data_IF_718442690406
#
_entry.id   IF_718442690406
#
_cell.length_a   1.000
_cell.length_b   1.000
_cell.length_c   1.000
_cell.angle_alpha   90.00
_cell.angle_beta   90.00
_cell.angle_gamma   90.00
#
_symmetry.space_group_name_H-M   'P 1'
#
loop_
_entity.id
_entity.type
_entity.pdbx_description
1 polymer ?
#
# COMPACT_ATOMS: atom_id res chain seq x y z
N UNK A 1 7.17 -22.21 4.07
CA UNK A 1 8.35 -20.93 4.05
C UNK A 1 8.28 -20.34 5.00
N UNK A 2 7.04 -19.31 5.34
CA UNK A 2 6.95 -17.70 6.16
C UNK A 2 7.49 -18.49 7.81
N UNK A 3 6.97 -19.55 8.27
CA UNK A 3 7.49 -19.78 9.27
C UNK A 3 8.70 -20.62 9.63
N UNK A 4 9.20 -21.79 8.39
CA UNK A 4 10.25 -22.63 8.49
C UNK A 4 11.37 -22.07 7.82
N UNK A 5 11.40 -21.25 6.53
CA UNK A 5 12.57 -20.64 5.81
C UNK A 5 12.70 -19.20 5.54
N UNK A 6 11.96 -18.32 6.49
CA UNK A 6 12.08 -16.96 6.13
C UNK A 6 12.75 -16.27 5.51
N UNK A 7 13.68 -16.65 5.68
CA UNK A 7 15.29 -15.72 4.68
C UNK A 7 14.89 -15.89 3.40
N UNK A 8 14.18 -17.20 3.11
CA UNK A 8 14.21 -17.29 1.52
C UNK A 8 12.88 -16.83 1.37
N UNK A 9 11.89 -16.50 2.15
CA UNK A 9 11.35 -15.85 1.87
C UNK A 9 11.45 -14.33 1.84
N UNK A 10 11.92 -13.86 2.21
CA UNK A 10 12.36 -12.56 2.08
C UNK A 10 12.88 -12.20 0.89
N UNK A 11 13.93 -13.57 0.55
CA UNK A 11 15.06 -12.97 -0.69
C UNK A 11 13.79 -13.18 -2.07
N UNK A 12 12.52 -13.71 -1.52
CA UNK A 12 11.36 -13.95 -2.58
C UNK A 12 10.61 -12.58 -2.91
N UNK A 13 10.64 -12.08 -1.75
CA UNK A 13 9.70 -10.74 -2.14
C UNK A 13 10.16 -9.70 -2.42
N UNK A 14 11.51 -9.86 -1.25
CA UNK A 14 12.68 -8.49 -1.85
C UNK A 14 12.50 -8.44 -4.05
N UNK A 15 12.80 -9.56 -4.73
CA UNK A 15 12.82 -9.99 -5.74
C UNK A 15 11.58 -9.58 -6.56
N UNK A 16 10.40 -9.48 -6.04
CA UNK A 16 8.77 -9.20 -5.95
C UNK A 16 8.66 -7.68 -5.98
N UNK A 17 9.21 -7.17 -4.97
CA UNK A 17 8.84 -5.79 -4.88
C UNK A 17 9.77 -4.92 -5.74
N UNK A 18 11.06 -5.33 -6.24
CA UNK A 18 11.67 -5.18 -6.97
C UNK A 18 11.11 -4.96 -8.67
N UNK A 19 10.92 -6.47 -8.88
CA UNK A 19 10.04 -6.28 -9.96
C UNK A 19 8.66 -5.25 -10.61
N UNK A 20 7.67 -5.46 -9.51
CA UNK A 20 6.48 -4.94 -9.05
C UNK A 20 7.08 -2.96 -9.28
N UNK A 21 7.85 -2.56 -8.76
CA UNK A 21 8.40 -1.73 -8.85
C UNK A 21 8.71 -0.71 -10.08
N UNK A 22 9.73 -1.86 -10.77
CA UNK A 22 9.99 -1.85 -12.25
C UNK A 22 8.72 -1.10 -13.43
N UNK A 23 7.79 -2.50 -12.98
CA UNK A 23 6.61 -2.37 -13.88
C UNK A 23 5.58 -1.04 -13.70
N UNK A 24 5.46 -1.05 -12.26
CA UNK A 24 4.32 -0.12 -12.52
C UNK A 24 5.19 1.59 -12.64
N UNK A 25 6.34 1.41 -12.59
CA UNK A 25 6.97 2.94 -13.19
C UNK A 25 6.94 2.87 -14.95
N UNK A 26 7.24 1.62 -15.15
CA UNK A 26 6.94 1.17 -16.61
C UNK A 26 5.40 2.15 -17.49
N UNK A 27 4.13 1.30 -16.45
CA UNK A 27 3.09 1.88 -16.68
C UNK A 27 3.24 3.58 -16.74
N UNK A 28 3.62 3.92 -15.51
CA UNK A 28 3.54 5.53 -15.45
C UNK A 28 4.21 6.47 -16.32
N UNK A 29 5.93 5.56 -17.26
CA UNK A 29 6.12 6.01 -18.03
C UNK A 29 5.31 6.14 -19.31
N UNK A 30 4.41 5.05 -19.15
CA UNK A 30 3.35 4.86 -20.22
C UNK A 30 2.56 5.46 -20.38
N UNK A 31 2.20 6.61 -19.28
CA UNK A 31 0.99 7.16 -18.92
C UNK A 31 -0.12 7.04 -17.90
N UNK A 32 -0.04 6.28 -17.13
CA UNK A 32 -0.51 5.44 -16.30
C UNK A 32 -0.97 6.42 -15.32
N UNK A 33 -1.64 7.56 -15.01
CA UNK A 33 -1.98 8.80 -14.17
C UNK A 33 -1.86 8.34 -13.26
N UNK A 34 -2.85 7.55 -11.76
CA UNK A 34 -2.54 6.32 -11.01
C UNK A 34 -2.27 4.87 -10.86
N UNK A 35 -1.71 4.40 -10.37
CA UNK A 35 -1.26 3.33 -9.84
C UNK A 35 -2.04 2.60 -8.58
N UNK A 36 -2.32 1.49 -8.45
CA UNK A 36 -3.05 0.89 -7.15
C UNK A 36 -1.76 -0.50 -6.87
N UNK A 37 -1.63 -0.92 -5.81
CA UNK A 37 -1.12 -2.12 -5.32
C UNK A 37 -2.40 -2.57 -4.60
N UNK A 38 -2.18 -3.73 -5.02
CA UNK A 38 -3.12 -5.06 -4.65
C UNK A 38 -2.82 -6.40 -4.50
N UNK A 39 -3.11 -6.35 -2.63
CA UNK A 39 -2.79 -7.04 -1.46
C UNK A 39 -3.97 -8.18 -1.35
N UNK A 40 -4.00 -8.91 -1.92
CA UNK A 40 -5.62 -9.60 -1.93
C UNK A 40 -5.43 -10.66 -0.59
N UNK A 41 -4.60 -11.09 -0.48
CA UNK A 41 -4.11 -12.08 0.84
C UNK A 41 -3.58 -11.48 1.91
N UNK A 42 -2.96 -10.52 2.17
CA UNK A 42 -2.72 -9.73 3.72
C UNK A 42 -3.73 -9.95 4.61
N UNK A 43 -4.59 -10.19 4.62
CA UNK A 43 -5.43 -10.22 5.69
C UNK A 43 -5.64 -11.81 6.15
N UNK A 44 -5.11 -12.42 5.85
CA UNK A 44 -4.83 -13.92 6.02
C UNK A 44 -3.59 -13.72 7.27
N UNK A 45 -2.66 -12.92 7.28
CA UNK A 45 -1.51 -12.70 8.14
C UNK A 45 -2.16 -12.54 9.75
N UNK A 46 -1.10 -12.85 10.28
CA UNK A 46 -1.07 -12.55 11.90
C UNK A 46 -0.73 -10.83 11.60
N UNK A 47 -0.77 -9.64 12.68
CA UNK A 47 -1.11 -8.38 12.86
C UNK A 47 1.19 -8.75 12.40
N UNK A 48 1.88 -9.51 13.11
CA UNK A 48 3.28 -9.27 13.18
C UNK A 48 3.55 -9.10 11.68
N UNK A 49 3.08 -10.84 11.05
CA UNK A 49 3.41 -11.39 9.81
C UNK A 49 3.16 -10.64 8.96
N UNK A 50 2.02 -9.80 8.52
CA UNK A 50 1.66 -8.96 7.63
C UNK A 50 2.70 -7.53 7.81
N UNK A 51 2.75 -6.76 8.80
CA UNK A 51 3.80 -5.96 8.64
C UNK A 51 5.34 -6.04 7.98
N UNK A 52 5.89 -7.28 8.56
CA UNK A 52 7.31 -8.29 7.90
C UNK A 52 7.07 -8.55 6.95
N UNK A 53 6.20 -9.12 6.14
CA UNK A 53 6.13 -10.12 4.77
C UNK A 53 5.08 -9.80 4.11
N UNK A 54 4.23 -8.71 4.30
CA UNK A 54 3.41 -7.91 3.09
C UNK A 54 3.27 -6.18 3.07
N UNK A 55 3.36 -5.51 4.57
CA UNK A 55 3.70 -4.48 4.38
C UNK A 55 5.03 -3.43 3.78
N UNK A 56 5.94 -4.20 5.14
CA UNK A 56 7.30 -3.13 4.29
C UNK A 56 7.76 -3.90 2.95
N UNK A 57 7.57 -4.43 2.24
CA UNK A 57 7.37 -4.61 0.61
C UNK A 57 6.91 -3.76 -0.17
N UNK A 58 5.34 -3.48 0.49
CA UNK A 58 4.55 -2.73 -0.33
C UNK A 58 5.28 -1.19 -0.02
N UNK A 59 5.77 -0.90 1.58
CA UNK A 59 6.82 0.59 1.51
C UNK A 59 7.57 0.43 0.73
N UNK A 60 8.15 -0.68 0.04
CA UNK A 60 9.44 -0.57 -0.50
C UNK A 60 9.28 -0.33 -1.74
N UNK A 61 8.18 -0.61 -2.79
CA UNK A 61 7.23 -0.17 -3.73
C UNK A 61 7.33 1.32 -3.86
N UNK A 62 6.23 1.73 -2.58
CA UNK A 62 5.65 2.90 -2.26
C UNK A 62 6.92 4.24 -2.33
N UNK A 63 8.20 3.97 -2.21
CA UNK A 63 8.97 4.28 -1.86
C UNK A 63 10.04 4.48 -3.42
N UNK A 64 9.79 3.62 -4.23
CA UNK A 64 10.81 3.35 -5.71
C UNK A 64 10.05 4.08 -6.67
N UNK A 65 8.53 4.19 -6.24
CA UNK A 65 7.71 4.87 -7.49
C UNK A 65 7.93 6.26 -8.07
N UNK A 66 8.16 6.16 -9.08
CA UNK A 66 7.56 7.80 -9.67
C UNK A 66 6.45 8.50 -9.08
N UNK A 67 6.73 9.49 -8.58
CA UNK A 67 5.48 10.24 -8.11
C UNK A 67 4.72 11.65 -8.78
N UNK A 68 5.40 11.96 -9.60
CA UNK A 68 5.04 12.81 -11.00
C UNK A 68 5.39 11.88 -12.42
N UNK A 69 4.78 12.56 -13.31
CA UNK A 69 5.00 12.78 -15.14
C UNK A 69 4.11 13.12 -15.67
N UNK A 70 4.63 13.93 -16.61
CA UNK A 70 3.57 14.77 -17.67
C UNK A 70 3.41 16.20 -16.83
N UNK A 71 4.13 17.20 -15.48
CA UNK A 71 3.89 17.54 -14.98
C UNK A 71 2.82 17.83 -14.04
N UNK A 72 2.25 16.55 -13.85
CA UNK A 72 1.38 15.92 -12.80
C UNK A 72 1.89 14.79 -11.47
N UNK A 73 1.05 15.31 -10.48
CA UNK A 73 1.13 14.19 -9.52
C UNK A 73 0.69 12.67 -9.47
N UNK A 74 1.44 11.45 -9.15
CA UNK A 74 0.70 10.28 -9.88
C UNK A 74 0.83 9.62 -8.30
N UNK A 75 -0.97 9.63 -8.25
CA UNK A 75 -1.65 9.13 -6.75
C UNK A 75 -0.89 7.49 -6.53
N UNK A 76 -0.69 7.13 -5.40
CA UNK A 76 -0.33 5.59 -5.39
C UNK A 76 -1.59 5.22 -4.20
N UNK A 77 -2.22 4.15 -4.80
CA UNK A 77 -3.07 3.36 -3.81
C UNK A 77 -3.09 1.94 -3.04
N UNK A 78 -2.95 1.86 -1.52
CA UNK A 78 -2.66 0.49 -1.59
C UNK A 78 -4.01 -0.16 -1.04
N UNK A 79 -4.27 -1.34 -1.37
CA UNK A 79 -5.50 -2.04 -0.71
C UNK A 79 -5.07 -3.63 -0.12
N UNK A 80 -5.17 -3.76 0.95
CA UNK A 80 -5.43 -5.32 1.54
C UNK A 80 -6.60 -5.22 1.99
N UNK A 81 -6.85 -6.52 1.49
CA UNK A 81 -8.58 -7.12 1.76
C UNK A 81 -8.27 -7.88 3.05
N UNK A 82 -9.01 -7.48 4.03
CA UNK A 82 -9.62 -7.56 5.70
C UNK A 82 -8.25 -7.30 6.25
N UNK A 83 -7.76 -6.13 5.62
CA UNK A 83 -6.75 -5.16 6.17
C UNK A 83 -6.95 -4.37 7.17
N UNK A 84 -8.65 -4.09 7.41
CA UNK A 84 -9.06 -2.72 8.53
C UNK A 84 -8.43 -2.49 9.73
N UNK A 85 -7.91 -3.58 10.08
CA UNK A 85 -7.25 -3.51 11.80
C UNK A 85 -5.99 -2.69 11.72
N UNK A 86 -5.27 -2.43 10.23
CA UNK A 86 -4.15 -2.02 9.66
C UNK A 86 -4.07 -0.22 9.25
N UNK A 87 -4.88 0.27 9.08
CA UNK A 87 -5.06 1.37 8.29
C UNK A 87 -4.29 2.38 8.70
N UNK A 88 -3.76 2.54 9.75
CA UNK A 88 -2.91 3.63 10.05
C UNK A 88 -1.86 2.84 9.98
N UNK A 89 -0.67 1.84 9.68
CA UNK A 89 0.27 1.41 9.39
C UNK A 89 0.67 1.60 7.86
N UNK A 90 -0.42 1.52 7.25
CA UNK A 90 -1.09 1.32 5.67
C UNK A 90 -0.49 2.77 5.49
N UNK A 91 -1.30 3.48 6.33
CA UNK A 91 -1.08 5.26 5.83
C UNK A 91 0.36 5.44 5.80
N UNK A 92 1.10 5.02 7.16
CA UNK A 92 2.60 5.55 7.31
C UNK A 92 3.28 4.85 6.16
N UNK A 93 2.94 4.50 5.40
CA UNK A 93 4.11 3.56 4.07
C UNK A 93 4.14 5.04 2.96
N UNK A 94 3.40 6.14 3.02
CA UNK A 94 3.75 7.42 1.85
C UNK A 94 2.57 6.70 0.74
N UNK A 95 1.58 6.30 1.10
CA UNK A 95 0.54 6.15 -0.10
C UNK A 95 -0.26 7.56 0.26
N UNK A 96 -1.19 7.63 -1.26
CA UNK A 96 -1.85 8.82 -1.30
C UNK A 96 -3.17 8.67 -0.82
N UNK A 97 -3.77 7.02 -0.85
CA UNK A 97 -4.91 6.41 -0.88
C UNK A 97 -5.59 5.04 -0.16
N UNK A 98 -6.03 4.68 1.04
CA UNK A 98 -6.61 3.67 1.22
C UNK A 98 -7.01 2.99 0.91
N UNK A 99 -7.17 1.59 -0.16
CA UNK A 99 -8.96 1.11 -0.21
C UNK A 99 -8.82 0.10 0.73
N UNK A 100 -10.57 0.45 0.96
CA UNK A 100 -11.33 -0.52 1.81
C UNK A 100 -12.18 -1.46 1.56
N UNK A 101 -12.81 -2.75 2.08
CA UNK A 101 -13.21 -3.54 1.58
C UNK A 101 -14.66 -3.70 3.13
N UNK A 102 -15.65 -3.97 2.45
CA UNK A 102 -17.02 -3.84 3.29
C UNK A 102 -16.88 -4.38 4.71
N UNK A 103 -16.30 -4.75 5.42
CA UNK A 103 -16.13 -5.35 6.84
C UNK A 103 -15.51 -4.19 7.78
N UNK A 104 -14.67 -3.10 6.90
CA UNK A 104 -14.59 -1.77 7.62
C UNK A 104 -15.52 -0.45 6.99
N UNK A 105 -15.79 -0.64 8.16
CA UNK A 105 -16.53 1.11 7.94
C UNK A 105 -16.21 2.27 7.72
N UNK A 106 -16.59 3.02 6.68
CA UNK A 106 -15.68 3.76 6.24
C UNK A 106 -15.38 5.38 7.12
N UNK A 107 -16.66 5.57 8.19
CA UNK A 107 -16.46 6.76 8.92
C UNK A 107 -15.75 6.62 10.03
N UNK A 108 -15.20 5.44 10.26
CA UNK A 108 -14.36 4.74 11.11
C UNK A 108 -12.64 4.76 10.40
N UNK A 109 -12.55 4.46 9.55
CA UNK A 109 -11.77 4.25 8.47
C UNK A 109 -11.14 5.81 8.28
N UNK A 110 -11.84 6.90 8.00
CA UNK A 110 -11.67 8.36 8.29
C UNK A 110 -11.55 8.74 9.52
N UNK A 111 -12.22 8.30 10.67
CA UNK A 111 -11.67 8.86 11.82
C UNK A 111 -10.31 8.40 12.54
N UNK A 112 -9.66 6.97 11.54
CA UNK A 112 -8.27 6.74 12.09
C UNK A 112 -7.09 7.48 11.37
N UNK A 113 -7.75 7.47 10.03
CA UNK A 113 -6.51 7.68 8.87
C UNK A 113 -6.87 9.27 8.46
N UNK A 114 -7.93 9.59 8.25
CA UNK A 114 -8.22 10.82 7.47
C UNK A 114 -7.82 12.05 8.23
N UNK A 115 -7.00 12.20 9.22
CA UNK A 115 -6.24 13.39 9.70
C UNK A 115 -4.67 13.27 10.13
N UNK A 116 -4.11 12.24 9.19
CA UNK A 116 -3.00 12.01 9.03
C UNK A 116 -2.28 13.36 8.19
N UNK A 117 -2.12 14.82 8.86
CA UNK A 117 -1.17 15.65 8.34
C UNK A 117 -0.03 15.21 9.02
N UNK A 118 0.94 14.82 8.19
CA UNK A 118 2.07 14.61 8.41
C UNK A 118 2.92 15.33 9.63
N UNK A 119 3.51 14.85 10.81
CA UNK A 119 4.29 15.28 12.14
C UNK A 119 5.21 15.28 11.96
N UNK A 120 6.02 14.69 10.25
CA UNK A 120 7.21 14.59 9.59
C UNK A 120 7.58 15.03 8.55
N UNK A 121 7.88 16.14 8.32
CA UNK A 121 7.83 16.67 6.85
C UNK A 121 8.33 15.74 5.64
N UNK A 122 7.47 15.26 4.68
CA UNK A 122 7.87 14.97 3.51
C UNK A 122 6.89 13.89 2.90
N UNK A 123 5.75 13.44 3.53
CA UNK A 123 4.67 12.47 3.14
C UNK A 123 3.33 13.32 2.67
N UNK A 124 2.22 13.32 1.76
CA UNK A 124 1.05 13.66 1.97
C UNK A 124 -0.29 13.31 2.86
N UNK A 125 -0.99 14.05 3.44
CA UNK A 125 -2.51 13.68 3.90
C UNK A 125 -2.74 12.24 3.05
N UNK A 126 -3.33 11.35 3.50
CA UNK A 126 -4.26 9.95 2.79
C UNK A 126 -5.39 10.67 2.16
N UNK A 127 -5.43 11.45 1.40
CA UNK A 127 -6.37 12.24 0.86
C UNK A 127 -8.07 11.68 0.37
N UNK A 128 -7.68 10.22 0.15
CA UNK A 128 -9.00 9.60 -0.16
C UNK A 128 -8.95 7.80 0.24
N UNK A 129 -10.04 7.66 0.69
CA UNK A 129 -10.29 6.28 0.61
C UNK A 129 -11.32 5.69 -0.10
N UNK A 130 -10.78 4.46 -0.64
CA UNK A 130 -11.98 4.25 -1.90
C UNK A 130 -12.53 2.30 -1.53
N UNK A 131 -13.76 2.31 -1.00
CA UNK A 131 -14.41 1.12 -0.93
C UNK A 131 -14.77 0.78 -2.25
N UNK A 132 -14.58 -0.75 -2.16
CA UNK A 132 -14.44 -1.80 -3.54
C UNK A 132 -15.65 -2.61 -3.31
N UNK A 133 -16.84 -2.24 -3.47
CA UNK A 133 -17.38 -3.19 -4.13
C UNK A 133 -16.99 -5.02 -3.96
N UNK A 134 -17.23 -5.96 -3.42
CA UNK A 134 -17.52 -7.51 -3.55
C UNK A 134 -18.90 -7.48 -4.40
N UNK A 135 -18.45 -8.14 -5.93
CA UNK A 135 -18.97 -8.38 -6.47
C UNK A 135 -20.34 -9.54 -5.93
#
# INVERSE_FOLDING_TARGET
MMYAEPQALHALLDKLAKSVTLYLNAQIKAGAQSVMIFDTWGGVLTGRDYQQFSLYYMHKIVDGLLRENEGRRVPVTLFTKGGGQWLEAMAETGCDALGLDWTTDIADARRRVGKQSSAAGQYGSVDALCVRPAY
#
